data_IF_817263945418
#
_entry.id   IF_817263945418
#
_cell.length_a   1.000
_cell.length_b   1.000
_cell.length_c   1.000
_cell.angle_alpha   90.00
_cell.angle_beta   90.00
_cell.angle_gamma   90.00
#
_symmetry.space_group_name_H-M   'P 1'
#
loop_
_entity.id
_entity.type
_entity.pdbx_description
1 polymer ?
#
# COMPACT_ATOMS: atom_id res chain seq x y z
N UNK A 1 40.03 -12.50 -21.11
CA UNK A 1 38.60 -11.87 -21.42
C UNK A 1 37.73 -12.13 -20.26
N UNK A 2 37.93 -13.32 -20.14
CA UNK A 2 36.36 -14.04 -19.15
C UNK A 2 36.41 -13.70 -18.01
N UNK A 3 37.62 -13.46 -17.18
CA UNK A 3 37.77 -13.67 -15.94
C UNK A 3 37.61 -11.75 -15.33
N UNK A 4 38.16 -10.99 -16.00
CA UNK A 4 37.66 -9.57 -16.06
C UNK A 4 36.23 -9.07 -15.67
N UNK A 5 35.73 -9.49 -17.08
CA UNK A 5 33.83 -9.66 -17.03
C UNK A 5 33.21 -9.90 -15.62
N UNK A 6 33.34 -11.41 -15.27
CA UNK A 6 32.49 -12.07 -13.74
C UNK A 6 32.84 -11.17 -12.38
N UNK A 7 34.51 -10.34 -12.32
CA UNK A 7 34.66 -9.61 -11.68
C UNK A 7 33.99 -8.19 -11.31
N UNK A 8 33.19 -7.73 -12.65
CA UNK A 8 32.96 -6.06 -12.72
C UNK A 8 31.11 -6.73 -12.54
N UNK A 9 30.71 -8.07 -12.91
CA UNK A 9 28.95 -8.12 -12.09
C UNK A 9 28.51 -8.48 -11.02
N UNK A 10 30.38 -9.07 -10.37
CA UNK A 10 30.46 -8.98 -8.79
C UNK A 10 30.37 -8.11 -7.85
N UNK A 11 31.19 -7.14 -8.46
CA UNK A 11 31.16 -5.85 -8.16
C UNK A 11 29.87 -4.40 -8.11
N UNK A 12 29.44 -4.96 -9.31
CA UNK A 12 28.42 -4.08 -9.84
C UNK A 12 27.12 -4.73 -8.46
N UNK A 13 27.17 -5.57 -8.65
CA UNK A 13 25.79 -6.86 -7.61
C UNK A 13 26.26 -5.54 -5.97
N UNK A 14 27.30 -5.76 -5.40
CA UNK A 14 27.88 -5.06 -4.44
C UNK A 14 27.83 -3.99 -4.22
N UNK A 15 27.81 -3.51 -5.15
CA UNK A 15 27.50 -2.06 -4.69
C UNK A 15 26.33 -1.45 -4.66
N UNK A 16 25.20 -2.47 -5.61
CA UNK A 16 23.89 -2.30 -5.88
C UNK A 16 22.99 -2.59 -4.02
N UNK A 17 23.84 -3.90 -3.77
CA UNK A 17 23.47 -4.10 -2.04
C UNK A 17 23.88 -3.23 -1.40
N UNK A 18 24.86 -2.51 -1.65
CA UNK A 18 25.53 -1.86 -0.82
C UNK A 18 24.56 -0.34 -0.82
N UNK A 19 23.82 0.29 -1.45
CA UNK A 19 23.36 1.23 -1.79
C UNK A 19 22.01 0.99 -1.25
N UNK A 20 21.58 -0.49 -1.83
CA UNK A 20 20.32 -0.78 -1.47
C UNK A 20 20.11 -0.65 0.37
N UNK A 21 20.72 -1.76 0.91
CA UNK A 21 20.90 -1.77 2.06
C UNK A 21 21.15 -0.23 2.72
N UNK A 22 21.92 0.81 2.27
CA UNK A 22 22.18 2.22 2.60
C UNK A 22 20.39 2.90 2.92
N UNK A 23 20.23 3.16 1.42
CA UNK A 23 18.47 3.12 0.81
C UNK A 23 17.35 2.87 2.10
N UNK A 24 17.86 1.80 2.46
CA UNK A 24 16.46 0.94 3.45
C UNK A 24 16.97 1.49 4.72
N UNK A 25 17.87 1.71 5.26
CA UNK A 25 18.35 2.07 6.40
C UNK A 25 17.77 3.38 6.63
N UNK A 26 18.12 4.34 5.56
CA UNK A 26 18.31 5.66 5.74
C UNK A 26 16.37 5.76 5.62
N UNK A 27 15.76 5.09 5.06
CA UNK A 27 14.54 5.25 5.16
C UNK A 27 13.15 5.21 6.49
N UNK A 28 13.95 3.82 6.98
CA UNK A 28 13.69 3.45 8.63
C UNK A 28 14.28 4.79 9.62
N UNK A 29 15.46 5.22 9.85
CA UNK A 29 15.73 6.32 10.43
C UNK A 29 15.21 7.72 10.23
N UNK A 30 14.55 8.32 9.40
CA UNK A 30 13.61 8.80 8.77
C UNK A 30 12.47 8.91 9.08
N UNK A 31 12.06 7.78 9.24
CA UNK A 31 10.12 8.07 9.66
C UNK A 31 10.29 8.39 10.84
N UNK A 32 9.03 9.27 10.99
CA UNK A 32 8.64 9.97 12.28
C UNK A 32 7.60 9.15 12.99
N UNK A 33 8.14 8.03 13.63
CA UNK A 33 7.11 6.94 14.34
C UNK A 33 6.31 7.24 15.19
N UNK A 34 6.24 8.72 15.97
CA UNK A 34 5.32 8.88 16.94
C UNK A 34 3.95 9.79 15.83
N UNK A 35 4.24 10.42 14.77
CA UNK A 35 3.07 10.38 13.83
C UNK A 35 2.71 9.52 13.68
N UNK A 36 3.22 7.97 13.63
CA UNK A 36 2.30 7.26 13.10
C UNK A 36 1.57 6.90 14.10
N UNK A 37 2.18 6.70 15.31
CA UNK A 37 1.48 6.18 16.94
C UNK A 37 -0.11 7.09 17.09
N UNK A 38 0.12 8.43 16.42
CA UNK A 38 -1.16 9.01 16.81
C UNK A 38 -2.20 8.96 15.56
N UNK A 39 -1.62 8.50 14.46
CA UNK A 39 -2.73 7.33 13.84
C UNK A 39 -3.83 6.77 14.66
N UNK A 40 -5.21 6.89 13.99
CA UNK A 40 -6.63 5.92 14.93
C UNK A 40 -6.20 4.28 15.00
N UNK A 41 -5.83 3.50 13.50
CA UNK A 41 -5.77 2.70 13.35
C UNK A 41 -4.54 1.72 13.94
N UNK A 42 -3.35 2.87 14.12
CA UNK A 42 -2.26 2.31 14.75
C UNK A 42 -2.11 2.42 16.13
N UNK A 43 -2.70 3.36 16.88
CA UNK A 43 -2.74 3.54 18.20
C UNK A 43 -2.61 3.30 18.88
N UNK A 44 -3.35 1.67 19.24
CA UNK A 44 -3.72 1.12 20.08
C UNK A 44 -2.80 -0.21 20.09
N UNK A 45 -1.74 -0.48 18.86
CA UNK A 45 -0.53 -1.12 18.31
C UNK A 45 0.96 -0.34 19.11
N UNK A 46 0.84 0.68 18.96
CA UNK A 46 1.87 1.54 19.09
C UNK A 46 1.87 1.42 21.01
N UNK A 47 0.45 1.90 21.82
CA UNK A 47 0.62 1.93 22.68
C UNK A 47 0.30 0.27 23.85
N UNK A 48 0.11 -0.97 23.17
CA UNK A 48 0.33 -1.91 23.59
C UNK A 48 1.87 -2.00 23.67
N UNK A 49 3.11 -2.38 22.36
CA UNK A 49 4.12 -2.44 22.50
C UNK A 49 5.07 -1.61 21.19
N UNK A 50 4.93 -0.46 21.52
CA UNK A 50 5.64 0.41 20.54
C UNK A 50 7.20 -0.31 19.76
N UNK A 51 7.79 -0.61 20.53
CA UNK A 51 9.21 -1.39 20.18
C UNK A 51 8.91 -2.46 19.34
N UNK A 52 8.05 -3.59 19.70
CA UNK A 52 7.82 -4.66 18.73
C UNK A 52 6.93 -4.26 17.32
N UNK A 53 6.03 -3.22 17.65
CA UNK A 53 4.93 -2.78 16.81
C UNK A 53 5.90 -2.30 15.48
N UNK A 54 6.76 -1.32 15.75
CA UNK A 54 7.75 -0.33 15.05
C UNK A 54 8.63 -1.60 13.99
N UNK A 55 9.03 -2.45 14.76
CA UNK A 55 10.10 -3.57 14.17
C UNK A 55 9.51 -4.17 13.29
N UNK A 56 7.90 -4.88 13.51
CA UNK A 56 6.78 -5.27 12.37
C UNK A 56 6.92 -4.38 11.16
N UNK A 57 6.70 -3.58 11.40
CA UNK A 57 6.57 -2.29 10.09
C UNK A 57 7.68 -2.35 9.39
N UNK A 58 9.39 -1.90 10.13
CA UNK A 58 10.34 -2.36 9.74
C UNK A 58 10.62 -3.56 8.81
N UNK A 59 10.25 -4.63 9.27
CA UNK A 59 10.47 -5.84 8.18
C UNK A 59 9.73 -5.56 6.79
N UNK A 60 8.54 -5.28 7.10
CA UNK A 60 7.23 -5.18 5.88
C UNK A 60 8.12 -4.20 4.97
N UNK A 61 8.79 -3.03 5.80
CA UNK A 61 9.29 -2.45 4.52
C UNK A 61 10.58 -2.93 3.62
N UNK A 62 11.40 -3.81 4.64
CA UNK A 62 12.08 -4.08 4.09
C UNK A 62 11.82 -5.63 2.81
N UNK A 63 11.04 -6.06 3.05
CA UNK A 63 10.64 -7.03 2.35
C UNK A 63 9.94 -6.54 0.94
N UNK A 64 9.26 -5.02 1.15
CA UNK A 64 8.70 -4.38 0.12
C UNK A 64 10.02 -3.42 -0.99
N UNK A 65 10.69 -3.34 -0.30
CA UNK A 65 11.94 -2.55 -0.84
C UNK A 65 12.66 -2.89 -1.64
N UNK A 66 12.76 -4.57 -1.75
CA UNK A 66 12.61 -5.61 -2.32
C UNK A 66 12.36 -5.86 -4.01
N UNK A 67 11.03 -5.35 -4.32
CA UNK A 67 10.27 -5.36 -5.00
C UNK A 67 11.01 -4.19 -6.26
N UNK A 68 10.54 -4.33 -7.42
CA UNK A 68 11.06 -3.46 -8.29
C UNK A 68 10.12 -2.45 -8.45
N UNK A 69 10.61 -1.41 -8.52
CA UNK A 69 10.37 0.58 -8.77
C UNK A 69 9.03 0.40 -9.22
N UNK A 70 8.82 -0.14 -10.89
CA UNK A 70 7.75 -0.37 -11.38
C UNK A 70 6.47 -0.96 -11.09
N UNK A 71 6.67 -1.71 -10.75
CA UNK A 71 5.81 -2.99 -9.56
C UNK A 71 5.15 -2.17 -8.49
N UNK A 72 5.94 -1.26 -7.71
CA UNK A 72 5.66 -0.60 -6.32
C UNK A 72 4.71 0.20 -7.36
N UNK A 73 4.87 1.05 -8.87
CA UNK A 73 4.11 2.25 -8.51
C UNK A 73 2.73 1.28 -8.84
N UNK A 74 2.36 -0.11 -9.71
CA UNK A 74 1.17 -0.25 -10.03
C UNK A 74 0.28 -1.01 -9.13
N UNK A 75 1.52 -1.42 -7.59
CA UNK A 75 0.72 -2.16 -6.09
C UNK A 75 0.25 -0.79 -5.62
N UNK A 76 0.94 0.64 -5.59
CA UNK A 76 0.26 2.05 -5.45
C UNK A 76 -1.10 1.95 -5.78
N UNK A 77 -1.55 2.11 -7.36
CA UNK A 77 -2.40 2.21 -7.62
C UNK A 77 -3.45 1.13 -7.07
N UNK A 78 -3.22 -0.14 -6.93
CA UNK A 78 -3.86 -0.95 -6.52
C UNK A 78 -4.82 -0.82 -5.05
N UNK A 79 -3.63 -0.59 -4.53
CA UNK A 79 -4.28 0.35 -2.98
C UNK A 79 -4.42 1.28 -2.48
N UNK A 80 -4.36 2.44 -3.67
CA UNK A 80 -5.46 3.63 -3.40
C UNK A 80 -7.00 3.12 -3.62
N UNK A 81 -6.94 2.09 -4.92
CA UNK A 81 -8.55 1.44 -5.01
C UNK A 81 -8.67 1.15 -3.99
N UNK A 82 -7.76 -0.15 -3.35
CA UNK A 82 -8.55 -0.45 -2.15
C UNK A 82 -8.85 0.33 -0.75
N UNK A 83 -8.25 1.09 -0.53
CA UNK A 83 -8.31 2.12 0.82
C UNK A 83 -9.67 3.34 0.22
N UNK A 84 -9.71 3.62 -1.04
CA UNK A 84 -10.83 4.36 -1.43
C UNK A 84 -12.43 3.43 -1.44
N UNK A 85 -11.99 2.21 -1.67
CA UNK A 85 -13.32 1.30 -1.77
C UNK A 85 -13.50 1.30 -0.26
N UNK A 86 -12.52 0.77 0.92
CA UNK A 86 -12.81 0.96 2.18
C UNK A 86 -13.42 1.95 2.36
N UNK A 87 -13.27 3.31 2.41
CA UNK A 87 -13.62 4.75 2.63
C UNK A 87 -15.17 4.65 1.95
N UNK A 88 -15.43 4.13 0.74
CA UNK A 88 -17.00 4.17 0.51
C UNK A 88 -17.67 3.01 1.15
N UNK A 89 -17.33 1.84 1.58
CA UNK A 89 -18.23 1.01 1.99
C UNK A 89 -18.59 0.90 3.46
N UNK A 90 -17.29 1.99 4.41
CA UNK A 90 -17.39 2.36 5.55
C UNK A 90 -18.50 3.92 5.66
N UNK A 91 -18.45 4.91 4.73
CA UNK A 91 -19.18 5.32 4.76
C UNK A 91 -20.61 4.85 4.06
N UNK A 92 -20.91 4.14 3.11
CA UNK A 92 -22.41 3.29 3.20
C UNK A 92 -23.03 2.89 4.50
N UNK A 93 -21.98 1.79 5.51
CA UNK A 93 -22.48 1.56 6.21
C UNK A 93 -22.57 2.56 7.73
N UNK A 94 -22.29 3.20 7.80
CA UNK A 94 -22.30 4.48 8.70
C UNK A 94 -23.47 6.06 8.07
N UNK A 95 -24.64 5.31 6.96
CA UNK A 95 -25.24 6.34 5.91
C UNK A 95 -24.24 8.01 6.23
N UNK A 96 -23.33 8.05 5.71
CA UNK A 96 -22.50 9.03 5.43
C UNK A 96 -23.70 9.69 4.77
N UNK A 97 -23.37 11.54 4.56
CA UNK A 97 -24.03 12.62 3.76
C UNK A 97 -24.35 11.95 2.61
N UNK A 98 -22.99 11.57 2.08
CA UNK A 98 -22.80 11.33 0.92
C UNK A 98 -22.57 10.22 0.59
N UNK A 99 -23.33 9.36 0.96
CA UNK A 99 -23.35 7.90 0.42
C UNK A 99 -23.67 7.50 -0.75
N UNK A 100 -23.37 6.67 -1.34
CA UNK A 100 -23.69 6.24 -2.49
C UNK A 100 -25.08 5.48 -2.06
N UNK A 101 -25.92 5.10 -3.32
CA UNK A 101 -26.60 4.00 -3.58
C UNK A 101 -25.99 2.40 -3.45
N UNK A 102 -27.40 1.79 -2.67
CA UNK A 102 -26.26 0.36 -2.77
C UNK A 102 -25.86 -0.57 -3.47
N UNK A 103 -26.69 -0.20 -5.29
CA UNK A 103 -25.55 -0.50 -6.14
C UNK A 103 -24.54 -0.05 -6.35
N UNK A 104 -24.66 1.16 -6.45
CA UNK A 104 -23.39 1.96 -6.27
C UNK A 104 -22.41 1.54 -5.64
N UNK A 105 -22.58 1.39 -4.54
CA UNK A 105 -21.63 0.39 -3.63
C UNK A 105 -21.03 -0.60 -4.01
N UNK A 106 -21.98 -1.28 -4.18
CA UNK A 106 -21.77 -2.98 -4.68
C UNK A 106 -21.06 -3.14 -5.81
N UNK A 107 -21.36 -1.77 -6.74
CA UNK A 107 -20.34 -1.97 -7.65
C UNK A 107 -18.85 -1.60 -7.90
N UNK A 108 -18.88 -0.54 -6.68
CA UNK A 108 -17.82 -0.30 -6.12
C UNK A 108 -16.64 -1.85 -6.08
N UNK A 109 -17.40 -2.26 -4.89
CA UNK A 109 -16.55 -3.09 -4.03
C UNK A 109 -16.65 -4.39 -5.15
N UNK A 110 -17.47 -4.79 -5.99
CA UNK A 110 -17.26 -5.55 -7.03
C UNK A 110 -16.14 -5.39 -8.00
N UNK A 111 -15.97 -4.29 -8.63
CA UNK A 111 -14.76 -3.66 -9.56
C UNK A 111 -13.40 -4.20 -8.70
N UNK A 112 -13.68 -3.59 -7.82
CA UNK A 112 -11.98 -3.33 -6.62
C UNK A 112 -12.06 -4.97 -6.84
N UNK A 113 -12.63 -5.66 -6.12
CA UNK A 113 -12.51 -7.31 -5.54
C UNK A 113 -12.40 -7.93 -7.07
N UNK A 114 -13.00 -7.86 -7.85
CA UNK A 114 -12.33 -8.33 -9.51
C UNK A 114 -10.90 -7.82 -9.64
N UNK A 115 -10.69 -7.04 -9.50
CA UNK A 115 -9.15 -6.54 -9.92
C UNK A 115 -8.00 -7.29 -9.22
N UNK A 116 -8.24 -7.56 -7.27
CA UNK A 116 -7.81 -8.05 -6.75
C UNK A 116 -7.85 -9.63 -7.15
N UNK A 117 -8.60 -10.46 -6.78
CA UNK A 117 -9.08 -11.57 -7.42
C UNK A 117 -8.60 -12.20 -9.09
N UNK A 118 -8.85 -10.77 -10.13
CA UNK A 118 -7.99 -11.44 -11.24
C UNK A 118 -6.46 -11.10 -11.66
N UNK A 119 -6.57 -10.58 -9.93
CA UNK A 119 -4.18 -9.72 -10.37
C UNK A 119 -4.34 -8.79 -11.83
N UNK A 120 -5.47 -7.87 -11.70
CA UNK A 120 -5.20 -7.12 -13.34
C UNK A 120 -5.69 -5.76 -12.19
N UNK A 121 -5.96 -4.68 -13.01
CA UNK A 121 -6.79 -3.87 -13.06
C UNK A 121 -7.10 -3.09 -14.40
N UNK A 122 -8.14 -3.13 -14.36
CA UNK A 122 -8.94 -2.12 -16.01
C UNK A 122 -8.96 -0.76 -15.98
N UNK A 123 -8.69 -0.71 -16.81
CA UNK A 123 -8.48 0.76 -17.18
C UNK A 123 -10.02 1.22 -18.54
N UNK A 124 -10.47 2.39 -17.53
CA UNK A 124 -11.26 2.86 -19.09
C UNK A 124 -11.36 3.14 -20.67
N UNK A 125 -10.30 3.43 -20.73
CA UNK A 125 -9.64 2.83 -22.11
C UNK A 125 -9.62 1.46 -23.31
N UNK A 126 -9.67 0.61 -22.48
CA UNK A 126 -9.49 -0.72 -22.77
C UNK A 126 -8.14 -1.34 -22.02
N UNK A 127 -6.82 -0.86 -22.00
CA UNK A 127 -6.12 -0.80 -21.43
C UNK A 127 -6.11 -1.55 -19.78
N UNK A 128 -4.86 -2.37 -19.39
CA UNK A 128 -4.88 -3.00 -18.16
C UNK A 128 -3.72 -2.62 -17.62
N UNK A 129 -3.54 -2.60 -16.36
CA UNK A 129 -2.05 -2.74 -15.27
C UNK A 129 -2.22 -4.22 -15.15
N UNK A 130 -1.00 -4.95 -15.44
CA UNK A 130 -0.90 -6.63 -15.51
C UNK A 130 0.00 -6.55 -14.35
N UNK A 131 0.32 -7.22 -13.55
CA UNK A 131 0.98 -7.32 -12.15
C UNK A 131 2.23 -9.10 -13.13
N UNK A 132 3.22 -8.64 -12.60
CA UNK A 132 4.08 -9.81 -12.50
C UNK A 132 3.95 -11.12 -11.80
N UNK A 133 4.13 -12.18 -11.87
CA UNK A 133 3.89 -13.94 -11.02
C UNK A 133 4.47 -13.66 -9.57
N UNK A 134 5.40 -12.90 -9.35
CA UNK A 134 5.38 -13.45 -7.68
C UNK A 134 5.05 -11.55 -7.19
N UNK A 135 4.52 -10.61 -7.90
CA UNK A 135 3.58 -9.73 -7.39
C UNK A 135 2.15 -10.33 -7.27
N UNK A 136 1.74 -11.02 -8.18
CA UNK A 136 -0.15 -11.89 -7.71
C UNK A 136 0.20 -12.64 -6.70
N UNK A 137 1.71 -13.36 -6.24
CA UNK A 137 1.58 -14.02 -5.01
C UNK A 137 1.44 -12.94 -4.05
N UNK A 138 1.93 -11.88 -4.00
CA UNK A 138 1.94 -10.75 -2.75
C UNK A 138 0.58 -10.31 -2.98
N UNK A 139 -0.03 -9.84 -3.95
CA UNK A 139 -1.91 -9.24 -3.86
C UNK A 139 -2.17 -10.55 -3.16
N UNK A 140 -1.78 -11.83 -3.39
CA UNK A 140 -2.97 -12.91 -2.76
C UNK A 140 -2.18 -12.88 -1.31
N UNK A 141 -1.24 -13.15 -0.79
CA UNK A 141 -0.81 -13.16 0.24
C UNK A 141 -1.89 -12.01 1.59
N UNK A 142 -1.33 -10.42 0.62
CA UNK A 142 -1.83 -9.51 1.14
C UNK A 142 -3.72 -10.05 1.42
N UNK A 143 -4.43 -10.33 0.36
CA UNK A 143 -6.11 -10.67 0.34
C UNK A 143 -6.13 -12.14 1.75
N UNK A 144 -5.44 -12.50 1.58
CA UNK A 144 -5.49 -13.44 2.90
C UNK A 144 -5.01 -13.18 3.88
N UNK A 145 -4.24 -12.39 4.23
CA UNK A 145 -3.73 -11.41 5.30
C UNK A 145 -5.34 -10.54 5.83
N UNK A 146 -5.85 -9.70 4.77
CA UNK A 146 -7.27 -9.07 5.39
C UNK A 146 -8.05 -9.92 5.81
N UNK A 147 -8.19 -11.35 5.16
CA UNK A 147 -9.24 -12.23 5.53
C UNK A 147 -8.80 -12.81 7.44
N UNK A 148 -7.98 -13.01 7.39
CA UNK A 148 -7.66 -13.46 8.53
C UNK A 148 -7.81 -12.75 9.56
N UNK A 149 -7.48 -11.22 9.14
CA UNK A 149 -7.74 -9.94 10.43
C UNK A 149 -9.05 -9.90 10.99
N UNK A 150 -9.91 -9.69 9.37
CA UNK A 150 -11.36 -8.83 9.59
C UNK A 150 -12.35 -9.98 9.09
N UNK A 151 -12.45 -10.89 9.28
CA UNK A 151 -13.13 -12.16 8.32
C UNK A 151 -13.18 -13.54 9.68
N UNK A 152 -12.03 -13.73 9.64
CA UNK A 152 -11.93 -15.67 10.32
C UNK A 152 -11.67 -15.21 11.70
N UNK A 153 -11.34 -14.13 12.38
CA UNK A 153 -10.72 -13.74 14.11
C UNK A 153 -9.50 -14.45 14.62
N UNK A 154 -9.04 -14.59 13.23
CA UNK A 154 -7.21 -15.13 13.76
C UNK A 154 -6.52 -14.12 14.83
N UNK A 155 -6.09 -14.22 15.75
CA UNK A 155 -5.29 -13.77 16.94
C UNK A 155 -3.79 -13.16 16.06
N UNK A 156 -3.90 -11.64 16.48
CA UNK A 156 -2.50 -11.27 16.16
C UNK A 156 -2.69 -10.66 14.76
N UNK A 157 -3.79 -11.32 13.57
CA UNK A 157 -3.59 -10.96 12.27
C UNK A 157 -3.74 -9.45 11.86
N UNK A 158 -4.86 -8.99 12.99
CA UNK A 158 -5.08 -7.40 12.80
C UNK A 158 -3.89 -6.26 12.72
N UNK A 159 -2.97 -6.61 14.09
CA UNK A 159 -1.64 -6.09 14.34
C UNK A 159 -0.36 -6.72 13.27
N UNK A 160 -0.53 -7.42 12.68
CA UNK A 160 0.22 -8.09 11.19
C UNK A 160 -0.11 -7.44 9.82
N UNK A 161 -1.86 -7.13 10.26
CA UNK A 161 -2.55 -6.24 8.67
C UNK A 161 -1.90 -5.16 8.29
N UNK A 162 -1.96 -4.49 9.72
CA UNK A 162 -1.55 -2.82 10.11
C UNK A 162 -0.25 -2.64 9.97
N UNK A 163 0.76 -3.39 10.52
CA UNK A 163 2.01 -3.38 9.86
C UNK A 163 2.20 -3.57 8.85
N UNK A 164 2.00 -4.43 7.99
CA UNK A 164 1.83 -4.57 6.50
C UNK A 164 1.79 -3.54 5.81
N UNK A 165 0.15 -2.51 6.06
CA UNK A 165 -0.59 -2.09 4.76
C UNK A 165 0.31 -0.53 5.75
N UNK A 166 1.18 -0.30 7.02
CA UNK A 166 1.68 0.69 7.45
C UNK A 166 3.08 1.05 6.40
N UNK A 167 3.62 -0.36 6.42
CA UNK A 167 5.16 0.03 5.76
C UNK A 167 4.90 0.24 4.18
N UNK A 168 3.41 -0.61 3.32
CA UNK A 168 3.24 -0.31 2.36
C UNK A 168 2.92 1.76 1.71
N UNK A 169 2.41 1.99 2.67
CA UNK A 169 2.18 3.49 2.53
C UNK A 169 3.70 4.41 2.33
N UNK A 170 4.57 3.61 3.55
CA UNK A 170 5.80 4.30 3.85
C UNK A 170 6.73 4.22 2.51
N UNK A 171 6.53 2.88 1.93
CA UNK A 171 7.47 2.60 0.84
C UNK A 171 7.14 2.83 -0.41
N UNK A 172 5.48 3.17 -0.56
CA UNK A 172 5.18 3.67 -2.03
C UNK A 172 5.99 5.40 -1.55
N UNK A 173 5.48 5.66 -0.64
CA UNK A 173 6.02 7.03 -0.10
C UNK A 173 5.14 7.98 -1.06
N UNK A 174 5.73 9.51 -0.84
CA UNK A 174 4.28 10.85 -1.31
C UNK A 174 4.48 11.08 -3.08
N UNK A 175 5.35 10.67 -3.50
CA UNK A 175 5.27 10.77 -5.27
C UNK A 175 4.35 9.57 -5.85
N UNK A 176 4.88 8.58 -5.16
CA UNK A 176 4.08 7.58 -6.17
C UNK A 176 2.78 7.39 -5.74
N UNK A 177 2.41 7.68 -4.55
CA UNK A 177 1.02 7.89 -3.97
C UNK A 177 0.00 8.60 -4.44
N UNK A 178 0.44 9.98 -4.80
CA UNK A 178 -0.23 11.09 -5.21
C UNK A 178 -0.28 10.62 -6.84
N UNK A 179 0.84 10.27 -7.41
CA UNK A 179 0.45 9.47 -9.04
C UNK A 179 -0.14 8.71 -8.96
N UNK A 180 -0.24 7.55 -7.97
CA UNK A 180 -1.59 6.53 -7.95
C UNK A 180 -2.51 7.19 -8.01
N UNK A 181 -2.98 8.05 -6.89
CA UNK A 181 -4.40 8.75 -6.33
C UNK A 181 -4.46 9.66 -7.84
N UNK A 182 -3.94 9.92 -8.20
CA UNK A 182 -4.10 10.87 -9.90
C UNK A 182 -4.74 10.16 -10.75
N UNK A 183 -4.39 8.99 -11.05
CA UNK A 183 -4.95 7.96 -11.70
C UNK A 183 -5.67 7.84 -11.79
N UNK A 184 -6.26 7.33 -10.71
CA UNK A 184 -7.58 6.79 -9.98
C UNK A 184 -8.71 7.90 -10.08
N UNK A 185 -8.40 9.15 -9.73
CA UNK A 185 -9.16 9.97 -10.41
C UNK A 185 -9.71 10.36 -11.52
N UNK A 186 -8.36 10.47 -12.67
CA UNK A 186 -9.13 9.77 -14.02
C UNK A 186 -9.67 9.07 -14.18
N UNK A 187 -9.41 7.34 -13.79
CA UNK A 187 -9.77 6.12 -14.47
C UNK A 187 -11.37 5.72 -13.67
N UNK A 188 -11.30 6.74 -12.29
CA UNK A 188 -12.68 5.66 -11.66
C UNK A 188 -13.53 7.10 -10.74
N UNK A 189 -13.21 8.20 -11.05
CA UNK A 189 -14.40 9.30 -10.28
C UNK A 189 -15.48 8.95 -10.80
N UNK A 190 -15.81 8.57 -11.69
CA UNK A 190 -17.65 8.31 -11.93
C UNK A 190 -18.00 6.72 -11.31
N UNK A 191 -17.24 6.09 -11.06
CA UNK A 191 -17.50 4.71 -10.05
C UNK A 191 -17.42 5.64 -8.23
N UNK A 192 -16.26 6.35 -8.22
CA UNK A 192 -16.56 6.53 -6.87
C UNK A 192 -17.57 7.55 -6.05
N UNK A 193 -16.97 8.73 -7.14
CA UNK A 193 -17.27 10.13 -7.11
C UNK A 193 -15.94 11.14 -6.45
N UNK A 194 -15.97 11.65 -6.44
CA UNK A 194 -14.88 13.03 -5.95
C UNK A 194 -14.80 12.84 -4.53
N UNK A 195 -15.72 12.70 -4.02
CA UNK A 195 -15.39 12.41 -2.84
C UNK A 195 -14.96 11.77 -1.99
N UNK A 196 -15.46 10.20 -2.27
CA UNK A 196 -14.91 8.83 -1.72
C UNK A 196 -13.76 9.28 -2.15
N UNK A 197 -12.91 9.53 -3.13
CA UNK A 197 -11.25 9.61 -3.87
C UNK A 197 -11.20 10.50 -2.81
N UNK A 198 -11.12 11.22 -2.41
CA UNK A 198 -10.75 12.57 -1.42
C UNK A 198 -10.50 12.14 -0.04
N UNK A 199 -12.21 11.16 0.38
CA UNK A 199 -11.45 10.31 1.62
C UNK A 199 -10.68 9.29 1.55
N UNK A 200 -10.21 8.55 0.76
CA UNK A 200 -9.19 8.00 0.45
C UNK A 200 -7.68 8.35 0.45
N UNK A 201 -7.51 9.62 -0.37
CA UNK A 201 -6.37 10.86 0.07
C UNK A 201 -6.41 10.91 1.57
N UNK A 202 -7.44 11.29 2.11
CA UNK A 202 -7.19 12.25 3.67
C UNK A 202 -7.24 11.05 4.74
N UNK A 203 -7.49 9.80 3.91
CA UNK A 203 -6.56 8.18 5.01
C UNK A 203 -5.44 7.81 5.13
N UNK A 204 -5.08 8.32 3.67
CA UNK A 204 -3.40 7.79 3.50
C UNK A 204 -2.11 9.24 3.82
N UNK A 205 -3.30 10.72 4.00
CA UNK A 205 -2.14 11.28 4.16
C UNK A 205 -1.50 11.36 5.64
N UNK A 206 -2.03 10.88 6.62
CA UNK A 206 -1.26 10.96 7.78
C UNK A 206 -0.16 10.17 7.98
N UNK A 207 -0.07 8.79 6.87
CA UNK A 207 1.01 7.91 6.90
C UNK A 207 2.40 8.13 6.17
N UNK A 208 1.88 9.50 4.90
CA UNK A 208 2.61 10.02 4.61
C UNK A 208 3.65 11.08 5.13
N UNK A 209 2.72 11.57 6.04
CA UNK A 209 3.41 13.58 6.53
C UNK A 209 4.15 12.63 7.85
N UNK A 210 4.20 10.98 8.11
CA UNK A 210 4.88 10.77 9.05
C UNK A 210 6.59 10.68 8.44
N UNK A 211 6.50 10.76 6.71
CA UNK A 211 7.92 10.77 6.22
C UNK A 211 8.16 11.78 6.09
N UNK A 212 9.69 12.41 5.88
CA UNK A 212 10.27 13.66 5.99
C UNK A 212 10.13 14.34 4.54
N UNK A 213 9.91 15.32 4.63
CA UNK A 213 9.57 16.54 3.59
C UNK A 213 10.51 15.78 2.28
N UNK A 214 9.77 16.08 0.81
CA UNK A 214 11.32 16.21 0.45
C UNK A 214 11.61 17.33 -0.07
N UNK A 215 13.16 16.82 -0.03
CA UNK A 215 14.42 17.90 -0.30
C UNK A 215 14.06 18.53 -1.75
#
# INVERSE_FOLDING_TARGET
ATILVKNQSIWLQLCKNITSNLGHTLLMMSVQWQKLAEIKELKEYFEADFCNFQKRIEYHIRELQKIDSTELDKLAVLRVLEVTNGCTQWGFRRQDKHCLSVEQTRECMRTVIGFIKDKKVDLSRGEAIHFTLPIEKLIEEGRNLYQDAFKKNVAGAEEEYYAYSTAQFLVYGRQRLDTAMQLVKQEFESLFTPYYIEKGRNYIAPYVEALPPES
#
